data_IF_353184574549
#
_entry.id   IF_353184574549
#
_cell.length_a   1.000
_cell.length_b   1.000
_cell.length_c   1.000
_cell.angle_alpha   90.00
_cell.angle_beta   90.00
_cell.angle_gamma   90.00
#
_symmetry.space_group_name_H-M   'P 1'
#
loop_
_entity.id
_entity.type
_entity.pdbx_description
1 polymer ?
#
# COMPACT_ATOMS: atom_id res chain seq x y z
N UNK A 1 12.14 9.03 6.26
CA UNK A 1 13.64 8.19 5.70
C UNK A 1 13.80 9.21 4.44
N UNK A 2 15.29 9.84 5.20
CA UNK A 2 15.84 10.96 3.71
C UNK A 2 16.76 9.90 3.20
N UNK A 3 16.53 9.36 2.02
CA UNK A 3 17.59 9.29 1.31
C UNK A 3 19.04 10.11 0.76
N UNK A 4 20.36 9.51 1.48
CA UNK A 4 21.17 9.93 2.07
C UNK A 4 21.95 9.95 0.72
N UNK A 5 21.38 11.18 -0.74
CA UNK A 5 22.43 11.00 -1.59
C UNK A 5 23.28 11.59 -1.58
N UNK A 6 24.65 10.31 -1.27
CA UNK A 6 25.86 11.21 -1.45
C UNK A 6 25.90 12.46 -2.31
N UNK A 7 26.49 13.65 -2.50
CA UNK A 7 26.88 14.52 -3.22
C UNK A 7 28.20 14.82 -2.89
N UNK A 8 28.66 13.65 -3.76
CA UNK A 8 30.18 14.21 -3.73
C UNK A 8 30.86 15.46 -4.15
N UNK A 9 30.95 16.50 -3.52
CA UNK A 9 30.84 17.84 -4.38
C UNK A 9 32.14 18.52 -4.83
N UNK A 10 32.82 17.16 -5.45
CA UNK A 10 34.20 17.39 -6.57
C UNK A 10 34.08 17.10 -7.96
N UNK A 11 33.07 16.87 -8.54
CA UNK A 11 32.60 16.59 -10.11
C UNK A 11 32.72 18.12 -9.89
N UNK A 12 33.29 18.69 -11.13
CA UNK A 12 33.63 20.28 -11.69
C UNK A 12 32.23 20.25 -12.68
N UNK A 13 32.34 21.56 -12.39
CA UNK A 13 30.87 22.07 -13.32
C UNK A 13 31.08 21.89 -15.17
N UNK A 14 32.84 21.86 -15.63
CA UNK A 14 33.03 21.36 -16.53
C UNK A 14 32.28 19.48 -17.25
N UNK A 15 32.46 19.01 -15.91
CA UNK A 15 32.12 17.68 -16.61
C UNK A 15 30.53 17.26 -17.03
N UNK A 16 29.83 18.23 -16.32
CA UNK A 16 28.53 18.04 -16.63
C UNK A 16 28.07 18.54 -17.85
N UNK A 17 28.65 19.94 -18.75
CA UNK A 17 28.93 20.75 -19.54
C UNK A 17 28.77 19.82 -20.77
N UNK A 18 30.28 18.39 -20.68
CA UNK A 18 31.13 17.98 -21.43
C UNK A 18 30.06 16.13 -21.67
N UNK A 19 28.53 16.25 -20.93
CA UNK A 19 28.23 15.15 -20.99
C UNK A 19 26.82 15.55 -21.68
N UNK A 20 26.11 16.50 -22.17
CA UNK A 20 25.08 17.25 -22.67
C UNK A 20 25.79 17.10 -24.33
N UNK A 21 26.74 17.76 -24.45
CA UNK A 21 27.43 17.89 -25.82
C UNK A 21 27.88 16.59 -26.64
N UNK A 22 27.87 16.11 -26.23
CA UNK A 22 28.76 14.36 -26.89
C UNK A 22 27.75 13.66 -28.32
N UNK A 23 28.53 14.27 -29.16
CA UNK A 23 28.18 13.70 -30.53
C UNK A 23 27.59 12.40 -30.52
N UNK A 24 26.94 11.96 -31.46
CA UNK A 24 26.39 10.24 -31.46
C UNK A 24 27.54 9.65 -31.53
N UNK A 25 28.66 9.63 -32.29
CA UNK A 25 29.72 9.04 -32.55
C UNK A 25 30.37 8.72 -31.52
N UNK A 26 30.97 9.69 -30.45
CA UNK A 26 31.33 9.49 -29.19
C UNK A 26 30.27 8.93 -28.24
N UNK A 27 29.20 8.57 -28.14
CA UNK A 27 28.34 7.89 -27.22
C UNK A 27 28.66 6.73 -27.83
N UNK A 28 28.75 6.07 -29.08
CA UNK A 28 28.82 4.54 -29.62
C UNK A 28 30.59 4.53 -29.51
N UNK A 29 31.38 5.08 -29.46
CA UNK A 29 32.87 4.78 -28.89
C UNK A 29 33.04 4.49 -27.28
N UNK A 30 32.20 4.89 -26.42
CA UNK A 30 32.44 4.98 -25.21
C UNK A 30 31.27 3.41 -24.39
N UNK A 31 30.20 3.27 -25.64
CA UNK A 31 29.02 2.06 -25.70
C UNK A 31 30.13 0.69 -26.12
N UNK A 32 30.81 0.85 -26.74
CA UNK A 32 31.81 -0.34 -27.22
C UNK A 32 32.72 -0.39 -26.08
N UNK A 33 33.50 1.20 -25.27
CA UNK A 33 34.15 0.23 -24.84
C UNK A 33 34.30 -0.19 -23.50
N UNK A 34 32.93 0.41 -22.82
CA UNK A 34 32.06 -0.38 -21.80
C UNK A 34 31.67 -2.23 -22.35
N UNK A 35 31.48 -2.08 -23.09
CA UNK A 35 31.24 -3.80 -23.92
C UNK A 35 31.95 -4.54 -23.52
N UNK A 36 33.15 -3.83 -24.05
CA UNK A 36 34.78 -4.08 -24.18
C UNK A 36 35.26 -4.73 -22.79
N UNK A 37 34.89 -3.87 -21.86
CA UNK A 37 35.41 -4.00 -20.08
C UNK A 37 34.08 -4.83 -19.30
N UNK A 38 33.19 -5.34 -20.56
CA UNK A 38 32.30 -6.18 -19.44
C UNK A 38 31.61 -5.38 -18.89
N UNK A 39 30.59 -4.24 -18.75
CA UNK A 39 29.98 -3.11 -18.36
C UNK A 39 28.65 -3.38 -18.78
N UNK A 40 27.74 -4.20 -18.63
CA UNK A 40 26.25 -4.70 -19.29
C UNK A 40 25.53 -3.53 -19.28
N UNK A 41 24.50 -3.08 -20.28
CA UNK A 41 23.82 -1.80 -20.18
C UNK A 41 22.53 -2.02 -18.55
N UNK A 42 22.22 -0.95 -18.02
CA UNK A 42 21.02 -1.08 -17.16
C UNK A 42 19.83 -2.22 -18.01
N UNK A 43 19.92 -1.64 -19.43
CA UNK A 43 18.66 -2.49 -20.22
C UNK A 43 19.31 -3.91 -20.56
N UNK A 44 20.33 -4.03 -20.67
CA UNK A 44 20.86 -5.79 -20.97
C UNK A 44 20.35 -6.30 -19.56
N UNK A 45 20.97 -6.02 -18.56
CA UNK A 45 20.59 -6.72 -17.64
C UNK A 45 19.36 -7.04 -16.80
N UNK A 46 18.63 -5.77 -17.29
CA UNK A 46 16.96 -6.08 -17.20
C UNK A 46 16.51 -7.30 -17.94
N UNK A 47 17.18 -7.37 -19.26
CA UNK A 47 16.84 -8.50 -20.06
C UNK A 47 16.74 -9.93 -19.95
N UNK A 48 18.11 -9.94 -19.40
CA UNK A 48 19.10 -11.28 -19.22
C UNK A 48 18.21 -11.64 -17.65
N UNK A 49 17.78 -10.90 -16.95
CA UNK A 49 16.93 -10.69 -15.58
C UNK A 49 15.40 -11.66 -15.84
N UNK A 50 14.71 -10.64 -17.01
CA UNK A 50 13.46 -11.39 -17.35
C UNK A 50 13.83 -12.60 -18.09
N UNK A 51 14.61 -13.02 -18.81
CA UNK A 51 15.02 -14.61 -19.35
C UNK A 51 15.82 -15.41 -18.45
N UNK A 52 15.79 -15.26 -17.58
CA UNK A 52 16.39 -16.28 -16.45
C UNK A 52 14.85 -16.52 -15.30
N UNK A 53 13.81 -15.88 -15.48
CA UNK A 53 12.62 -15.76 -15.18
C UNK A 53 12.24 -17.36 -15.30
N UNK A 54 11.56 -18.30 -14.09
CA UNK A 54 11.00 -19.14 -14.41
C UNK A 54 9.63 -18.82 -15.64
N UNK A 55 9.39 -19.77 -16.40
CA UNK A 55 7.97 -20.08 -17.16
C UNK A 55 6.78 -19.67 -16.13
N UNK A 56 5.99 -18.40 -16.85
CA UNK A 56 4.26 -18.14 -16.38
C UNK A 56 3.69 -19.63 -15.50
N UNK A 57 4.38 -21.02 -15.96
CA UNK A 57 3.44 -22.18 -15.19
C UNK A 57 4.51 -22.72 -14.42
N UNK A 58 5.69 -22.14 -14.38
CA UNK A 58 6.63 -23.26 -12.93
C UNK A 58 6.20 -22.09 -11.53
N UNK A 59 6.16 -22.96 -10.60
CA UNK A 59 6.22 -22.53 -9.26
C UNK A 59 7.41 -22.07 -8.78
N UNK A 60 7.69 -20.68 -8.34
CA UNK A 60 9.33 -20.50 -7.70
C UNK A 60 9.26 -20.36 -6.15
N UNK A 61 10.42 -20.97 -6.21
CA UNK A 61 10.42 -21.25 -4.53
C UNK A 61 9.78 -19.25 -3.41
N UNK A 62 10.11 -18.78 -4.24
CA UNK A 62 9.18 -17.22 -3.51
C UNK A 62 7.95 -17.27 -3.14
N UNK A 63 7.05 -17.94 -4.48
CA UNK A 63 5.55 -17.93 -4.23
C UNK A 63 5.29 -19.58 -3.58
N UNK A 64 6.06 -20.40 -3.22
CA UNK A 64 5.59 -21.52 -2.56
C UNK A 64 5.87 -21.37 -0.77
N UNK A 65 6.71 -21.11 -0.90
CA UNK A 65 7.20 -20.62 0.79
C UNK A 65 6.35 -19.29 1.61
N UNK A 66 5.96 -18.94 -0.17
CA UNK A 66 5.16 -17.20 0.75
C UNK A 66 4.04 -17.91 1.72
N UNK A 67 3.62 -17.09 3.04
CA UNK A 67 2.54 -17.11 3.84
C UNK A 67 2.38 -16.18 4.54
N UNK A 68 0.93 -15.96 4.42
CA UNK A 68 0.33 -14.74 4.51
C UNK A 68 -0.04 -15.13 5.98
N UNK A 69 0.27 -13.56 7.28
CA UNK A 69 0.00 -13.64 8.29
C UNK A 69 -0.05 -12.51 8.81
N UNK A 70 -1.81 -12.32 9.55
CA UNK A 70 -1.76 -10.89 9.97
C UNK A 70 -1.54 -10.84 10.99
N UNK A 71 -0.87 -9.59 11.00
CA UNK A 71 0.01 -8.99 12.69
C UNK A 71 -0.89 -7.95 13.83
N UNK A 72 -2.23 -7.85 13.71
CA UNK A 72 -2.99 -7.30 14.55
C UNK A 72 -3.60 -7.53 14.93
N UNK A 73 -4.25 -7.17 16.06
CA UNK A 73 -4.51 -7.55 18.09
C UNK A 73 -5.79 -8.24 17.92
N UNK A 74 -6.33 -7.86 16.84
CA UNK A 74 -8.04 -8.13 16.90
C UNK A 74 -8.21 -9.78 16.40
N UNK A 75 -9.30 -10.05 16.75
CA UNK A 75 -9.56 -11.76 16.66
C UNK A 75 -10.28 -12.00 15.23
N UNK A 76 -9.22 -12.30 13.70
CA UNK A 76 -9.69 -12.38 12.79
C UNK A 76 -9.08 -13.58 12.14
N UNK A 77 -9.04 -14.04 11.17
CA UNK A 77 -8.34 -15.05 10.44
C UNK A 77 -6.85 -14.93 10.19
N UNK A 78 -6.25 -16.03 9.39
CA UNK A 78 -4.50 -15.81 9.08
C UNK A 78 -3.28 -15.50 10.58
N UNK A 79 -4.42 -15.41 12.17
CA UNK A 79 -2.82 -15.25 13.20
C UNK A 79 -1.75 -15.88 13.04
N UNK A 80 -1.89 -17.39 12.26
CA UNK A 80 -0.92 -18.18 11.89
C UNK A 80 -0.31 -18.11 10.38
N UNK A 81 0.86 -18.20 10.08
CA UNK A 81 1.36 -17.54 9.38
C UNK A 81 0.72 -19.24 8.07
N UNK A 82 -0.14 -18.97 7.42
CA UNK A 82 -0.61 -19.78 6.47
C UNK A 82 -0.37 -19.46 4.56
N UNK A 83 -0.13 -21.01 3.72
CA UNK A 83 0.00 -20.57 2.52
C UNK A 83 -0.84 -20.16 2.10
N UNK A 84 -1.04 -20.04 0.79
CA UNK A 84 -2.09 -19.02 0.37
C UNK A 84 -2.25 -19.40 -1.51
N UNK A 85 -2.96 -20.19 -2.01
CA UNK A 85 -2.51 -20.28 -3.68
C UNK A 85 -2.78 -18.76 -4.16
N UNK A 86 -1.55 -18.50 -4.99
CA UNK A 86 -2.09 -17.32 -6.00
C UNK A 86 -3.01 -17.20 -6.55
N UNK A 87 -4.30 -18.02 -6.81
CA UNK A 87 -5.65 -18.25 -7.90
C UNK A 87 -6.21 -17.28 -6.84
N UNK A 88 -6.48 -17.87 -5.41
CA UNK A 88 -7.26 -17.78 -4.42
C UNK A 88 -6.75 -16.67 -3.56
N UNK A 89 -5.43 -15.98 -3.82
CA UNK A 89 -5.07 -15.07 -2.50
C UNK A 89 -5.87 -13.44 -2.37
N UNK A 90 -6.27 -12.99 -3.79
CA UNK A 90 -7.14 -11.87 -3.92
C UNK A 90 -8.58 -12.09 -2.72
N UNK A 91 -9.01 -13.23 -3.34
CA UNK A 91 -10.09 -13.45 -2.35
C UNK A 91 -10.03 -13.57 -1.01
N UNK A 92 -8.97 -14.41 -0.96
CA UNK A 92 -8.93 -14.75 0.92
C UNK A 92 -8.36 -13.26 1.45
N UNK A 93 -7.68 -12.45 0.93
CA UNK A 93 -7.39 -11.34 1.99
C UNK A 93 -8.26 -10.55 1.45
N UNK A 94 -8.93 -10.64 0.98
CA UNK A 94 -10.08 -9.28 0.73
C UNK A 94 -11.19 -9.83 1.98
N UNK A 95 -11.65 -11.30 2.10
CA UNK A 95 -12.47 -11.86 2.93
C UNK A 95 -11.84 -11.39 4.05
N UNK A 96 -10.74 -11.57 4.51
CA UNK A 96 -9.77 -11.27 5.62
C UNK A 96 -10.30 -10.17 6.05
N UNK A 97 -9.46 -8.78 5.37
CA UNK A 97 -9.82 -7.97 5.90
C UNK A 97 -11.33 -7.26 5.86
N UNK A 98 -12.31 -7.67 5.35
CA UNK A 98 -13.71 -7.58 5.78
C UNK A 98 -14.20 -8.10 6.96
N UNK A 99 -13.23 -9.10 7.60
CA UNK A 99 -13.51 -9.45 9.41
C UNK A 99 -12.87 -7.94 10.05
N UNK A 100 -11.76 -7.65 9.83
CA UNK A 100 -11.62 -6.32 10.11
C UNK A 100 -12.90 -5.31 10.44
N UNK A 101 -13.50 -5.31 9.05
CA UNK A 101 -14.36 -4.20 8.94
C UNK A 101 -15.86 -4.19 9.70
N UNK A 102 -16.12 -5.50 10.17
CA UNK A 102 -17.23 -6.40 10.83
C UNK A 102 -16.98 -6.25 12.01
N UNK A 103 -15.49 -6.27 12.65
CA UNK A 103 -14.66 -6.44 14.30
C UNK A 103 -15.08 -4.48 14.47
N UNK A 104 -14.88 -3.55 13.45
CA UNK A 104 -15.01 -2.12 14.18
C UNK A 104 -16.30 -1.81 14.01
N UNK A 105 -17.05 -2.46 13.48
CA UNK A 105 -18.49 -2.22 12.97
C UNK A 105 -19.07 -2.56 14.37
N UNK A 106 -18.44 -3.12 14.75
CA UNK A 106 -19.03 -4.32 16.20
C UNK A 106 -18.73 -3.20 17.44
N UNK A 107 -17.64 -3.24 17.61
CA UNK A 107 -17.17 -2.16 18.21
C UNK A 107 -17.51 -1.01 18.62
N UNK A 108 -17.79 -0.85 17.25
CA UNK A 108 -18.69 1.65 17.22
C UNK A 108 -19.99 0.57 17.81
N UNK A 109 -20.64 -0.57 17.50
CA UNK A 109 -21.96 -0.13 18.33
C UNK A 109 -21.69 -0.48 19.53
N UNK A 110 -20.68 -1.51 20.54
CA UNK A 110 -20.58 -1.59 21.83
C UNK A 110 -20.52 -0.13 22.37
N UNK A 111 -19.32 0.69 22.06
CA UNK A 111 -18.97 1.83 22.41
C UNK A 111 -19.79 3.55 22.31
N UNK A 112 -21.17 2.81 21.86
CA UNK A 112 -22.32 3.95 21.05
C UNK A 112 -21.08 4.79 20.02
N UNK A 113 -20.63 4.85 19.48
CA UNK A 113 -19.85 5.00 18.09
C UNK A 113 -20.82 4.48 16.93
N UNK A 114 -20.43 5.58 16.07
CA UNK A 114 -20.81 5.09 15.00
C UNK A 114 -19.89 5.46 13.65
N UNK A 115 -19.75 3.87 12.70
CA UNK A 115 -18.74 4.09 11.53
C UNK A 115 -18.64 5.08 10.62
N UNK A 116 -17.81 6.07 10.55
CA UNK A 116 -18.16 6.69 9.21
C UNK A 116 -17.51 6.54 8.07
N UNK A 117 -16.53 5.95 8.24
CA UNK A 117 -16.10 5.22 7.14
C UNK A 117 -15.12 4.06 7.63
N UNK A 118 -15.41 3.19 6.55
CA UNK A 118 -14.32 1.61 6.60
C UNK A 118 -14.04 1.45 4.97
N UNK A 119 -12.54 1.29 4.58
CA UNK A 119 -12.15 0.80 3.32
C UNK A 119 -11.44 -0.14 3.30
N UNK A 120 -11.24 -0.78 2.23
CA UNK A 120 -10.10 -1.72 2.07
C UNK A 120 -9.29 -1.63 1.09
N UNK A 121 -7.82 -1.37 1.27
CA UNK A 121 -6.94 -1.43 0.40
C UNK A 121 -6.20 -2.63 -0.05
N UNK A 122 -5.80 -2.92 -0.85
CA UNK A 122 -5.40 -4.23 -1.27
C UNK A 122 -4.02 -3.98 -2.06
N UNK A 123 -2.96 -4.09 -1.60
CA UNK A 123 -1.76 -4.25 -1.80
C UNK A 123 -1.15 -5.34 -2.91
N UNK A 124 -0.71 -4.91 -3.97
CA UNK A 124 -0.06 -5.73 -4.73
C UNK A 124 1.47 -5.99 -5.13
N UNK A 125 2.17 -6.77 -5.24
CA UNK A 125 3.61 -6.65 -5.75
C UNK A 125 3.84 -7.79 -7.07
N UNK A 126 5.20 -7.66 -7.45
CA UNK A 126 5.45 -8.64 -8.85
C UNK A 126 6.45 -9.20 -8.13
N UNK A 127 6.56 -10.44 -8.42
CA UNK A 127 7.58 -11.64 -7.69
C UNK A 127 8.80 -11.56 -8.25
N UNK A 128 10.54 -11.46 -7.61
CA UNK A 128 11.48 -11.13 -8.41
C UNK A 128 11.52 -12.30 -9.44
N UNK A 129 11.29 -13.79 -8.98
CA UNK A 129 11.83 -14.67 -9.71
C UNK A 129 10.84 -15.08 -10.94
N UNK A 130 9.63 -15.48 -10.99
CA UNK A 130 8.07 -15.52 -11.54
C UNK A 130 7.79 -14.46 -12.25
N UNK A 131 8.02 -12.83 -11.77
CA UNK A 131 7.75 -12.13 -13.00
C UNK A 131 5.88 -11.85 -12.40
N UNK A 132 5.23 -12.35 -11.80
CA UNK A 132 3.53 -12.77 -11.88
C UNK A 132 3.56 -11.56 -10.53
N UNK A 133 2.65 -11.06 -10.67
CA UNK A 133 1.94 -9.79 -10.18
C UNK A 133 1.33 -10.86 -8.73
N UNK A 134 1.00 -10.52 -7.64
CA UNK A 134 0.72 -10.77 -6.30
C UNK A 134 0.08 -10.28 -5.46
N UNK A 135 -1.11 -10.70 -4.71
CA UNK A 135 -1.20 -9.56 -3.15
C UNK A 135 -0.45 -9.47 -2.01
N UNK A 136 0.41 -8.88 -2.03
CA UNK A 136 1.08 -8.68 -0.89
C UNK A 136 0.68 -8.40 0.56
N UNK A 137 -0.49 -8.14 0.33
CA UNK A 137 -1.57 -8.18 1.73
C UNK A 137 -2.58 -6.98 1.64
N UNK A 138 -3.28 -6.35 2.32
CA UNK A 138 -4.47 -5.74 2.76
C UNK A 138 -4.32 -4.80 3.60
N UNK A 139 -5.01 -3.55 3.71
CA UNK A 139 -4.80 -3.16 4.85
C UNK A 139 -6.52 -2.49 4.78
N UNK A 140 -7.06 -2.63 6.09
CA UNK A 140 -8.72 -1.59 6.26
C UNK A 140 -7.93 -0.57 7.26
N UNK A 141 -8.92 0.70 6.90
CA UNK A 141 -8.70 1.12 7.31
C UNK A 141 -10.29 1.79 7.76
N UNK A 142 -10.68 2.46 9.49
CA UNK A 142 -11.64 2.78 9.67
C UNK A 142 -11.74 4.22 10.69
N UNK A 143 -12.90 4.93 11.07
CA UNK A 143 -12.83 5.78 11.10
C UNK A 143 -14.10 5.96 11.86
N UNK A 144 -14.32 5.61 13.27
CA UNK A 144 -15.50 5.78 14.21
C UNK A 144 -15.79 7.08 15.15
N UNK A 145 -16.62 7.45 14.87
CA UNK A 145 -17.00 8.38 15.73
C UNK A 145 -17.72 8.31 16.96
N UNK A 146 -17.29 8.21 18.02
CA UNK A 146 -17.97 8.14 19.30
C UNK A 146 -18.87 9.27 20.10
N UNK A 147 -19.86 9.15 20.23
CA UNK A 147 -21.28 9.83 20.82
C UNK A 147 -20.44 9.84 22.54
N UNK A 148 -19.69 10.77 22.83
CA UNK A 148 -19.75 10.92 24.28
C UNK A 148 -20.47 11.96 24.43
N UNK A 149 -22.14 11.43 25.00
CA UNK A 149 -22.88 11.80 26.18
C UNK A 149 -22.59 12.52 27.25
N UNK A 150 -21.22 12.11 27.70
CA UNK A 150 -20.66 12.28 29.02
C UNK A 150 -19.85 13.33 28.98
N UNK A 151 -19.46 14.14 27.93
CA UNK A 151 -18.85 15.30 27.95
C UNK A 151 -19.95 16.31 28.39
N UNK A 152 -19.27 17.45 29.18
CA UNK A 152 -20.28 17.77 30.08
C UNK A 152 -21.32 19.12 28.87
N UNK A 153 -20.37 19.76 27.79
CA UNK A 153 -20.09 21.27 27.12
C UNK A 153 -20.70 20.36 26.11
N UNK A 154 -21.26 19.06 25.74
CA UNK A 154 -21.96 18.15 24.85
C UNK A 154 -23.20 17.81 25.37
N UNK A 155 -23.83 17.51 26.19
CA UNK A 155 -24.68 18.19 27.36
C UNK A 155 -25.35 19.06 27.31
N UNK A 156 -24.87 19.99 27.33
CA UNK A 156 -25.38 21.28 28.08
C UNK A 156 -25.79 22.09 26.27
N UNK A 157 -25.02 21.60 25.38
CA UNK A 157 -24.89 22.21 23.93
C UNK A 157 -26.09 21.76 23.34
N UNK A 158 -26.77 19.87 23.61
CA UNK A 158 -27.63 19.41 23.68
C UNK A 158 -29.35 20.22 24.25
N UNK A 159 -28.67 20.47 25.32
CA UNK A 159 -29.92 21.41 26.13
C UNK A 159 -30.36 22.16 25.93
N UNK A 160 -29.14 23.06 25.26
CA UNK A 160 -29.34 24.57 25.10
C UNK A 160 -30.09 24.39 23.46
N UNK A 161 -30.00 23.72 22.67
CA UNK A 161 -30.76 23.50 21.49
C UNK A 161 -32.06 23.02 21.87
N UNK A 162 -31.81 21.87 22.37
CA UNK A 162 -33.56 21.68 22.68
C UNK A 162 -34.73 22.74 23.36
N UNK A 163 -34.01 23.08 24.60
CA UNK A 163 -34.62 24.32 24.76
C UNK A 163 -34.91 25.47 23.74
N UNK A 164 -34.24 25.65 22.70
CA UNK A 164 -34.25 26.33 21.52
C UNK A 164 -35.15 26.25 20.86
N UNK A 165 -35.20 25.03 20.43
CA UNK A 165 -36.13 24.48 19.41
C UNK A 165 -37.75 24.43 20.07
N UNK A 166 -37.30 24.05 21.43
CA UNK A 166 -39.30 23.87 22.30
C UNK A 166 -40.16 25.13 21.97
N UNK A 167 -41.18 24.85 21.16
CA UNK A 167 -41.93 25.53 20.82
C UNK A 167 -42.22 26.33 19.35
N UNK A 168 -40.77 25.75 18.60
CA UNK A 168 -41.12 26.23 17.29
C UNK A 168 -41.92 25.06 16.67
N UNK A 169 -42.62 25.36 16.11
CA UNK A 169 -43.76 24.75 14.94
C UNK A 169 -42.95 24.50 13.67
N UNK A 170 -42.97 22.78 13.01
CA UNK A 170 -42.04 22.94 11.65
C UNK A 170 -43.41 23.15 10.94
N UNK A 171 -43.79 23.99 9.95
CA UNK A 171 -44.57 23.36 8.70
C UNK A 171 -43.57 22.66 8.18
N UNK A 172 -44.74 21.40 7.81
CA UNK A 172 -44.34 20.52 6.50
C UNK A 172 -44.81 20.69 5.08
N UNK A 173 -45.34 21.63 4.77
CA UNK A 173 -45.73 22.26 3.54
C UNK A 173 -44.34 22.48 2.69
N UNK A 174 -43.62 21.79 2.30
CA UNK A 174 -42.80 22.30 0.97
C UNK A 174 -42.74 21.28 0.07
#
# INVERSE_FOLDING_TARGET
>A
MGMNIGFNPLVGASDYLSELNKTPYQKDLEKKQREAMGIKSPADEVQEKIKKRCDPTCECETCKRRKYVDGSDEMVSFKSAQHIPQAAVATRVRAHEQEHVSNAYKKAAQDNGKVLQASVAIHTAICPECGRTYVSGGTTTTRIAYYNEENPYQKDLKLQDSTKYAGMNVDKNA
#
